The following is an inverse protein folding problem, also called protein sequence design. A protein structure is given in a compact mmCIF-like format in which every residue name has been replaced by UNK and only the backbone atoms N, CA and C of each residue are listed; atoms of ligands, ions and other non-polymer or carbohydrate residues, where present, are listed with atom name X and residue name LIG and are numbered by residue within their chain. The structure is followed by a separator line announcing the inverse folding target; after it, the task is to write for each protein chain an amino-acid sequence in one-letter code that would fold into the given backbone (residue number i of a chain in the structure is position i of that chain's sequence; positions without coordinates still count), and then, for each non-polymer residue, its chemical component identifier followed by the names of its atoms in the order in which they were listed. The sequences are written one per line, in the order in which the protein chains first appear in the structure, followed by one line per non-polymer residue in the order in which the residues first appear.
data_IF_516044350346
#
_entry.id   IF_516044350346
#
_cell.length_a   1.000
_cell.length_b   1.000
_cell.length_c   1.000
_cell.angle_alpha   90.00
_cell.angle_beta   90.00
_cell.angle_gamma   90.00
#
_symmetry.space_group_name_H-M   'P 1'
#
loop_
_entity.id
_entity.type
_entity.pdbx_description
1 polymer ?
#
# COMPACT_ATOMS: atom_id res chain seq x y z
N UNK A 1 -13.65 20.71 -1.87
CA UNK A 1 -15.14 21.05 -2.12
C UNK A 1 -14.90 20.56 -0.05
N UNK A 2 -14.77 19.51 0.65
CA UNK A 2 -15.23 19.12 1.38
C UNK A 2 -14.83 20.23 2.55
N UNK A 3 -13.04 20.63 2.27
CA UNK A 3 -12.67 21.74 3.35
C UNK A 3 -13.34 23.12 3.12
N UNK A 4 -13.61 23.51 2.01
CA UNK A 4 -14.28 24.64 1.45
C UNK A 4 -16.25 24.56 2.45
N UNK A 5 -16.55 23.44 2.54
CA UNK A 5 -18.08 23.42 3.06
C UNK A 5 -17.30 23.20 4.53
N UNK A 6 -16.13 23.09 4.70
CA UNK A 6 -16.43 23.16 6.63
C UNK A 6 -15.61 24.91 7.04
N UNK A 7 -15.22 25.16 6.42
CA UNK A 7 -14.60 26.78 6.37
C UNK A 7 -16.33 27.57 6.34
N UNK A 8 -17.12 27.12 5.38
CA UNK A 8 -18.31 27.68 5.56
C UNK A 8 -19.09 27.73 6.67
N UNK A 9 -19.31 26.25 6.94
CA UNK A 9 -20.27 26.00 7.42
C UNK A 9 -19.73 26.17 9.28
N UNK A 10 -18.83 26.02 9.38
CA UNK A 10 -17.80 26.14 10.91
C UNK A 10 -17.20 26.70 11.34
N UNK A 11 -17.03 27.98 10.30
CA UNK A 11 -15.86 29.66 10.20
C UNK A 11 -14.52 28.59 10.44
N UNK A 12 -14.44 27.97 10.35
CA UNK A 12 -12.93 27.64 10.40
C UNK A 12 -12.53 26.22 9.68
N UNK A 13 -11.22 26.32 8.66
CA UNK A 13 -10.79 25.75 7.57
C UNK A 13 -10.40 24.31 8.73
N UNK A 14 -10.94 22.90 8.59
CA UNK A 14 -10.72 21.79 9.00
C UNK A 14 -10.11 20.73 7.68
N UNK A 15 -8.48 20.58 8.37
CA UNK A 15 -7.64 19.31 7.68
C UNK A 15 -8.82 18.02 7.42
N UNK A 16 -9.56 17.73 6.84
CA UNK A 16 -10.21 16.47 6.41
C UNK A 16 -9.39 15.39 6.30
N UNK A 17 -7.89 15.65 5.97
CA UNK A 17 -7.81 14.79 5.42
C UNK A 17 -8.05 13.97 4.25
N UNK A 18 -7.84 12.98 3.97
CA UNK A 18 -8.19 11.59 2.67
C UNK A 18 -9.26 11.11 3.13
N UNK A 19 -10.76 11.72 2.73
CA UNK A 19 -11.46 10.56 3.74
C UNK A 19 -12.18 9.96 3.14
N UNK A 20 -11.53 9.30 1.11
CA UNK A 20 -12.37 8.45 0.69
C UNK A 20 -11.41 7.68 0.14
N UNK A 21 -11.26 6.02 0.37
CA UNK A 21 -9.65 4.77 -0.26
C UNK A 21 -10.55 4.22 -0.93
N UNK A 22 -10.26 3.64 -2.15
CA UNK A 22 -10.59 2.81 -2.98
C UNK A 22 -10.13 1.92 -2.79
N UNK A 23 -10.99 0.84 -3.14
CA UNK A 23 -10.17 -0.86 -3.39
C UNK A 23 -10.78 -1.37 -4.23
N UNK A 24 -9.92 -2.45 -4.57
CA UNK A 24 -10.59 -3.56 -5.69
C UNK A 24 -10.18 -4.88 -4.98
N UNK A 25 -11.19 -5.44 -5.55
CA UNK A 25 -11.08 -7.42 -5.47
C UNK A 25 -10.31 -7.95 -6.97
N UNK A 26 -10.07 -7.04 -8.03
CA UNK A 26 -9.58 -7.38 -9.16
C UNK A 26 -8.16 -8.17 -8.80
N UNK A 27 -8.02 -9.47 -9.24
CA UNK A 27 -7.03 -10.34 -8.51
C UNK A 27 -6.43 -10.51 -7.45
N UNK A 28 -6.98 -10.07 -6.97
CA UNK A 28 -7.36 -10.76 -4.65
C UNK A 28 -8.34 -11.70 -4.39
N UNK A 29 -9.40 -11.68 -5.26
CA UNK A 29 -10.44 -12.41 -5.20
C UNK A 29 -10.02 -14.10 -5.22
N UNK A 30 -9.94 -14.38 -3.86
CA UNK A 30 -9.51 -15.94 -4.20
C UNK A 30 -10.59 -16.63 -4.13
N UNK A 31 -11.65 -16.52 -3.05
CA UNK A 31 -12.59 -17.32 -2.74
C UNK A 31 -14.02 -18.46 -4.00
N UNK A 32 -13.46 -19.74 -4.17
CA UNK A 32 -13.85 -19.88 -5.49
C UNK A 32 -14.06 -19.59 -6.56
N UNK A 33 -12.28 -18.62 -6.58
CA UNK A 33 -11.56 -18.38 -7.98
C UNK A 33 -10.26 -19.25 -8.24
N UNK A 34 -9.89 -20.27 -8.90
CA UNK A 34 -8.80 -21.08 -9.05
C UNK A 34 -7.86 -19.82 -9.60
N UNK A 35 -8.89 -19.49 -10.65
CA UNK A 35 -7.87 -18.69 -12.06
C UNK A 35 -6.90 -17.24 -11.22
N UNK A 36 -7.15 -17.03 -9.78
CA UNK A 36 -6.90 -16.03 -9.03
C UNK A 36 -5.18 -16.62 -8.51
N UNK A 37 -4.02 -16.66 -9.74
CA UNK A 37 -2.98 -17.16 -8.78
C UNK A 37 -1.98 -16.09 -8.55
N UNK A 38 -1.14 -16.38 -7.39
CA UNK A 38 0.06 -15.41 -6.89
C UNK A 38 0.77 -14.40 -8.29
N UNK A 39 0.81 -15.21 -9.50
CA UNK A 39 0.93 -14.38 -10.57
C UNK A 39 0.29 -13.46 -10.86
N UNK A 40 -1.01 -13.73 -11.16
CA UNK A 40 -2.59 -12.84 -11.38
C UNK A 40 -2.05 -11.52 -10.52
N UNK A 41 -2.13 -11.95 -8.73
CA UNK A 41 -2.12 -10.76 -8.01
C UNK A 41 -0.78 -9.98 -8.33
N UNK A 42 0.28 -11.06 -8.69
CA UNK A 42 1.27 -10.01 -8.75
C UNK A 42 1.60 -8.66 -10.01
N UNK A 43 0.61 -9.39 -11.25
CA UNK A 43 0.52 -8.84 -12.34
C UNK A 43 0.02 -7.37 -11.64
N UNK A 44 -1.22 -7.55 -10.95
CA UNK A 44 -2.33 -6.66 -10.97
C UNK A 44 -1.60 -5.44 -9.91
N UNK A 45 -0.88 -5.83 -9.15
CA UNK A 45 -0.10 -5.08 -8.28
C UNK A 45 0.89 -4.24 -8.91
N UNK A 46 1.98 -4.78 -9.69
CA UNK A 46 2.79 -4.13 -10.68
C UNK A 46 1.73 -3.31 -12.09
N UNK A 47 1.16 -3.73 -12.77
CA UNK A 47 0.23 -2.96 -13.57
C UNK A 47 -0.44 -1.23 -13.06
N UNK A 48 -1.30 -1.86 -11.76
CA UNK A 48 -1.89 -0.70 -10.96
C UNK A 48 -0.56 0.58 -10.44
N UNK A 49 0.01 0.05 -10.38
CA UNK A 49 2.00 0.61 -10.12
C UNK A 49 2.32 1.47 -11.11
N UNK A 50 2.50 0.85 -11.97
CA UNK A 50 2.92 1.11 -13.71
C UNK A 50 2.08 2.22 -14.15
N UNK A 51 0.84 2.07 -14.22
CA UNK A 51 -0.60 2.92 -14.76
C UNK A 51 -0.37 3.90 -14.19
N UNK A 52 -0.92 4.16 -12.83
CA UNK A 52 -0.21 5.42 -11.82
C UNK A 52 1.12 6.48 -11.90
N UNK A 53 2.06 5.72 -12.08
CA UNK A 53 3.47 6.26 -12.65
C UNK A 53 3.55 6.86 -14.02
N UNK A 54 2.92 6.34 -14.86
CA UNK A 54 2.31 7.27 -16.46
C UNK A 54 1.35 7.98 -16.29
N UNK A 55 0.65 8.14 -15.84
CA UNK A 55 -0.32 9.59 -15.11
C UNK A 55 0.23 10.33 -14.80
N UNK A 56 1.02 10.13 -13.73
CA UNK A 56 1.80 11.15 -13.12
C UNK A 56 2.58 11.94 -14.33
N UNK A 57 3.65 10.72 -14.82
CA UNK A 57 4.00 11.03 -16.13
C UNK A 57 3.69 12.23 -16.91
N UNK A 58 2.03 11.90 -17.44
CA UNK A 58 1.64 12.50 -18.61
C UNK A 58 1.21 13.95 -17.67
N UNK A 59 0.78 14.10 -16.42
CA UNK A 59 0.31 15.54 -15.91
C UNK A 59 1.40 15.80 -15.68
N UNK A 60 2.72 15.75 -15.16
CA UNK A 60 4.01 16.62 -15.24
C UNK A 60 4.35 17.08 -15.86
N UNK A 61 5.00 16.46 -17.37
CA UNK A 61 5.04 17.05 -18.49
C UNK A 61 3.86 18.23 -19.37
N UNK A 62 2.73 18.23 -18.55
CA UNK A 62 2.02 19.63 -18.54
C UNK A 62 2.29 20.75 -17.55
N UNK A 63 2.67 20.14 -16.53
CA UNK A 63 3.16 20.75 -15.34
C UNK A 63 4.22 21.28 -15.93
N UNK A 64 5.48 20.79 -16.24
CA UNK A 64 6.82 21.28 -16.49
C UNK A 64 6.44 22.42 -18.03
N UNK A 65 5.42 22.08 -18.68
CA UNK A 65 5.29 23.72 -19.66
C UNK A 65 4.59 24.94 -18.65
N UNK A 66 3.67 24.57 -17.88
CA UNK A 66 3.70 26.09 -17.32
C UNK A 66 4.39 26.29 -16.17
N UNK A 67 5.51 25.94 -15.65
CA UNK A 67 6.24 26.30 -14.90
C UNK A 67 7.50 26.91 -15.70
N UNK A 68 7.79 27.38 -16.82
CA UNK A 68 8.86 28.22 -17.58
C UNK A 68 8.54 29.61 -16.52
N UNK A 69 9.29 29.70 -15.66
CA UNK A 69 9.61 30.62 -14.51
C UNK A 69 11.07 30.79 -14.56
N UNK A 70 11.89 31.37 -15.16
CA UNK A 70 13.20 31.97 -15.54
C UNK A 70 13.15 32.87 -13.65
N UNK A 71 14.45 32.15 -13.17
CA UNK A 71 15.36 32.20 -12.32
C UNK A 71 15.58 34.25 -12.40
N UNK A 72 15.49 34.72 -13.65
CA UNK A 72 16.21 36.40 -13.74
C UNK A 72 14.85 37.10 -14.16
N UNK A 73 13.53 36.71 -13.53
CA UNK A 73 12.43 37.11 -13.23
C UNK A 73 11.87 36.98 -12.29
N UNK A 74 12.41 35.94 -11.78
CA UNK A 74 11.50 35.67 -10.15
C UNK A 74 12.18 35.31 -9.51
N UNK A 75 12.32 35.52 -7.81
CA UNK A 75 13.48 35.67 -6.52
C UNK A 75 13.10 33.57 -6.43
N UNK A 76 13.72 32.59 -6.90
CA UNK A 76 13.52 31.55 -6.86
C UNK A 76 14.37 31.22 -5.23
N UNK A 77 13.85 30.57 -4.05
CA UNK A 77 14.44 29.64 -3.15
C UNK A 77 15.43 29.75 -3.27
N UNK A 78 16.97 29.77 -2.44
CA UNK A 78 17.73 28.89 -2.17
C UNK A 78 18.13 27.66 -2.20
N UNK A 79 16.86 27.17 -1.35
CA UNK A 79 16.84 25.51 -0.61
C UNK A 79 16.29 25.00 -2.43
N UNK A 80 15.59 25.63 -2.99
CA UNK A 80 15.30 24.89 -4.26
C UNK A 80 16.18 24.42 -4.93
N UNK A 81 16.75 25.21 -5.31
CA UNK A 81 18.05 25.56 -6.06
C UNK A 81 19.09 24.63 -5.59
N UNK A 82 19.36 24.54 -4.13
CA UNK A 82 20.12 23.45 -3.65
C UNK A 82 19.50 21.70 -4.11
N UNK A 83 18.31 21.72 -4.04
CA UNK A 83 18.06 20.84 -4.35
C UNK A 83 18.23 20.14 -5.05
N UNK A 84 17.32 20.66 -6.64
CA UNK A 84 18.14 20.57 -7.36
C UNK A 84 19.32 20.49 -8.03
N UNK A 85 20.43 20.63 -7.96
CA UNK A 85 21.72 20.42 -8.09
C UNK A 85 21.89 19.53 -7.87
N UNK A 86 21.81 18.75 -6.50
CA UNK A 86 22.03 17.80 -5.89
C UNK A 86 20.88 16.98 -6.40
N UNK A 87 19.94 16.60 -7.06
CA UNK A 87 18.97 15.54 -7.26
C UNK A 87 19.60 15.37 -9.07
N UNK A 88 20.17 16.62 -9.54
CA UNK A 88 20.24 16.42 -11.07
C UNK A 88 22.20 15.61 -10.91
N UNK A 89 22.77 16.19 -10.03
CA UNK A 89 24.17 15.19 -9.62
C UNK A 89 23.78 13.81 -9.51
N UNK A 90 22.92 13.70 -8.72
CA UNK A 90 22.60 12.05 -8.47
C UNK A 90 21.84 11.39 -9.18
N UNK A 91 20.92 11.66 -10.02
CA UNK A 91 20.42 11.46 -10.78
C UNK A 91 21.17 11.37 -12.61
N UNK A 92 22.29 11.70 -12.45
CA UNK A 92 23.16 11.94 -13.63
C UNK A 92 22.52 12.90 -14.96
N UNK A 93 21.84 13.00 -14.73
CA UNK A 93 21.24 14.09 -15.67
C UNK A 93 22.22 14.85 -16.84
N UNK A 94 22.26 14.23 -18.02
CA UNK A 94 23.30 15.05 -18.58
C UNK A 94 22.50 15.61 -19.95
N UNK A 95 21.43 15.62 -19.97
CA UNK A 95 20.26 16.40 -21.17
C UNK A 95 21.09 17.61 -21.56
N UNK A 96 21.03 17.44 -23.07
CA UNK A 96 21.04 19.16 -23.69
C UNK A 96 20.02 20.24 -23.47
N UNK A 97 19.00 19.33 -22.90
CA UNK A 97 18.13 20.34 -22.85
C UNK A 97 18.51 21.27 -21.23
N UNK A 98 19.15 20.82 -20.08
CA UNK A 98 19.37 21.52 -19.16
C UNK A 98 20.31 23.23 -19.33
N UNK A 99 21.04 23.11 -20.63
CA UNK A 99 22.08 24.28 -20.56
C UNK A 99 20.72 24.81 -21.02
N UNK A 100 19.72 24.52 -22.10
CA UNK A 100 18.66 25.32 -22.51
C UNK A 100 17.69 26.22 -21.66
N UNK A 101 17.24 24.83 -20.62
CA UNK A 101 16.28 25.61 -19.63
C UNK A 101 17.16 26.10 -18.21
N UNK A 102 18.93 26.50 -17.92
CA UNK A 102 19.56 26.57 -16.63
C UNK A 102 19.13 27.06 -16.16
N UNK A 103 18.47 28.42 -16.52
CA UNK A 103 17.60 29.49 -15.60
C UNK A 103 16.14 29.08 -15.45
N UNK A 104 15.48 28.30 -15.22
CA UNK A 104 14.36 27.61 -15.32
C UNK A 104 14.25 26.30 -13.96
N UNK A 105 14.60 27.16 -12.96
CA UNK A 105 14.36 26.02 -11.96
C UNK A 105 13.39 24.94 -11.59
N UNK A 106 12.88 25.49 -11.25
CA UNK A 106 11.23 24.91 -11.64
C UNK A 106 11.24 23.95 -12.45
N UNK A 107 11.08 24.40 -13.99
CA UNK A 107 11.30 23.17 -14.95
C UNK A 107 12.00 21.79 -14.42
N UNK A 108 13.53 22.41 -14.03
CA UNK A 108 14.57 21.48 -14.18
C UNK A 108 13.91 20.21 -12.90
N UNK A 109 13.68 20.83 -11.48
CA UNK A 109 12.66 20.15 -10.60
C UNK A 109 11.68 18.71 -11.52
N UNK A 110 10.83 19.66 -12.34
CA UNK A 110 9.71 18.99 -12.40
C UNK A 110 10.34 17.33 -13.57
N UNK A 111 11.81 17.76 -14.32
CA UNK A 111 12.82 16.28 -14.95
C UNK A 111 13.22 16.26 -14.20
N UNK A 112 13.79 16.24 -12.90
CA UNK A 112 14.04 14.98 -11.94
C UNK A 112 13.15 14.44 -11.40
N UNK A 113 12.31 15.04 -11.10
CA UNK A 113 10.63 14.25 -10.88
C UNK A 113 10.48 13.05 -11.80
N UNK A 114 10.14 13.44 -12.95
CA UNK A 114 10.02 12.73 -14.67
C UNK A 114 10.94 11.80 -14.15
N UNK A 115 12.44 11.52 -14.65
CA UNK A 115 13.76 11.16 -14.05
C UNK A 115 13.15 10.08 -12.89
N UNK A 116 12.83 10.07 -11.69
CA UNK A 116 12.55 9.56 -10.90
C UNK A 116 11.61 8.18 -11.05
N UNK A 117 10.57 8.66 -11.53
CA UNK A 117 9.16 8.32 -11.98
C UNK A 117 9.45 7.43 -12.94
N UNK A 118 10.49 7.51 -14.00
CA UNK A 118 10.48 6.84 -14.86
C UNK A 118 11.74 5.48 -14.27
N UNK A 119 12.44 5.58 -13.36
CA UNK A 119 13.18 4.79 -12.82
C UNK A 119 12.47 3.83 -12.08
N UNK A 120 11.41 4.93 -11.19
CA UNK A 120 10.37 3.82 -10.46
C UNK A 120 9.59 2.54 -11.58
N UNK A 121 9.28 2.80 -12.57
CA UNK A 121 8.33 1.57 -13.29
C UNK A 121 9.04 0.03 -13.13
N UNK A 122 8.13 -0.80 -12.59
CA UNK A 122 8.08 -2.03 -12.33
C UNK A 122 8.23 -2.77 -13.44
N UNK A 123 8.96 -4.18 -13.53
CA UNK A 123 9.30 -4.86 -14.81
C UNK A 123 8.26 -6.15 -14.20
N UNK A 124 7.26 -6.84 -14.87
CA UNK A 124 6.96 -8.13 -14.41
C UNK A 124 7.43 -9.37 -14.15
N UNK A 125 8.65 -9.33 -15.06
CA UNK A 125 10.07 -10.28 -14.63
C UNK A 125 11.24 -9.97 -13.24
N UNK A 126 11.12 -8.75 -12.89
CA UNK A 126 11.56 -8.31 -12.06
C UNK A 126 11.39 -9.22 -10.34
N UNK A 127 12.34 -9.41 -10.02
CA UNK A 127 12.39 -9.76 -8.68
C UNK A 127 12.11 -8.65 -7.60
N UNK A 128 11.29 -8.92 -6.61
CA UNK A 128 10.20 -7.99 -5.22
C UNK A 128 11.73 -7.22 -5.00
N UNK A 129 12.86 -7.85 -5.11
CA UNK A 129 14.49 -7.45 -4.35
C UNK A 129 14.63 -5.98 -5.16
N UNK A 130 14.23 -5.67 -6.16
CA UNK A 130 14.49 -4.61 -6.74
C UNK A 130 13.93 -3.20 -6.39
N UNK A 131 13.07 -3.65 -5.34
CA UNK A 131 12.16 -2.65 -5.18
C UNK A 131 12.73 -1.71 -4.28
N UNK A 132 13.95 -1.98 -3.06
CA UNK A 132 14.77 -1.04 -2.46
C UNK A 132 15.21 -0.11 -3.09
N UNK A 133 15.20 1.67 -2.81
CA UNK A 133 15.86 2.44 -3.29
C UNK A 133 14.60 3.13 -4.69
N UNK A 134 14.09 2.81 -4.97
CA UNK A 134 12.54 2.97 -6.28
C UNK A 134 12.18 4.28 -5.34
N UNK A 135 12.06 5.14 -6.27
CA UNK A 135 11.17 6.37 -5.53
C UNK A 135 10.37 6.31 -4.92
N UNK A 136 9.85 6.62 -4.09
CA UNK A 136 8.18 6.22 -3.38
C UNK A 136 7.32 7.53 -3.49
N UNK A 137 5.66 7.23 -3.33
CA UNK A 137 5.12 7.85 -3.38
C UNK A 137 5.37 9.37 -2.25
N UNK A 138 5.20 8.55 -1.22
CA UNK A 138 5.87 9.89 0.00
C UNK A 138 7.16 10.61 -0.27
N UNK A 139 8.14 10.35 -1.33
CA UNK A 139 8.99 11.42 -2.18
C UNK A 139 8.21 11.63 -2.78
N UNK A 140 7.86 11.64 -3.56
CA UNK A 140 6.64 12.03 -4.65
C UNK A 140 6.05 13.03 -3.85
N UNK A 141 5.17 12.84 -3.19
CA UNK A 141 4.47 14.00 -2.47
C UNK A 141 5.24 14.78 -1.33
N UNK A 142 6.29 14.53 -1.06
CA UNK A 142 7.59 15.67 -0.51
C UNK A 142 8.10 16.76 -2.08
N UNK A 143 8.07 16.01 -2.80
CA UNK A 143 8.77 16.73 -3.93
C UNK A 143 7.73 17.73 -4.54
N UNK A 144 6.34 17.47 -4.30
CA UNK A 144 5.19 17.85 -4.68
C UNK A 144 4.92 19.25 -3.92
N UNK A 145 5.30 18.96 -2.62
CA UNK A 145 5.21 19.96 -1.32
C UNK A 145 6.14 20.95 -1.61
N UNK A 146 7.36 20.49 -1.99
CA UNK A 146 8.49 21.43 -2.12
C UNK A 146 8.40 22.46 -3.31
N UNK A 147 7.49 21.75 -4.33
CA UNK A 147 7.59 22.96 -5.56
C UNK A 147 6.34 23.78 -5.14
N UNK A 148 5.11 23.58 -4.58
CA UNK A 148 4.06 24.05 -3.85
C UNK A 148 4.57 25.78 -2.98
N UNK A 149 5.82 24.97 -2.00
CA UNK A 149 6.22 26.03 -1.04
C UNK A 149 7.14 27.14 -1.92
N UNK A 150 7.97 26.84 -2.80
CA UNK A 150 8.80 27.26 -3.28
C UNK A 150 8.36 28.50 -4.48
N UNK A 151 7.21 27.89 -4.80
CA UNK A 151 6.12 28.63 -5.81
C UNK A 151 5.63 29.81 -5.18
N UNK A 152 4.67 29.38 -4.04
CA UNK A 152 4.11 30.33 -2.87
C UNK A 152 5.12 31.63 -2.88
N UNK A 153 6.08 31.29 -2.00
CA UNK A 153 7.23 32.40 -2.09
C UNK A 153 7.89 33.38 -2.34
N UNK A 154 8.07 32.74 -4.06
CA UNK A 154 8.08 33.63 -5.33
C UNK A 154 7.14 34.14 -5.71
N UNK A 155 6.11 34.01 -5.10
CA UNK A 155 5.08 35.04 -5.19
C UNK A 155 3.73 34.19 -6.34
N UNK A 156 3.80 33.04 -6.85
CA UNK A 156 3.21 32.50 -7.50
C UNK A 156 1.81 31.47 -6.66
N UNK A 157 1.10 31.37 -5.65
CA UNK A 157 0.20 31.15 -5.10
C UNK A 157 -0.64 30.95 -5.86
N UNK A 158 -1.14 31.34 -7.06
CA UNK A 158 -2.25 30.65 -7.69
C UNK A 158 -1.67 29.84 -8.84
N UNK A 159 -0.87 29.67 -9.03
CA UNK A 159 -0.32 28.10 -9.84
C UNK A 159 0.23 27.13 -9.20
N UNK A 160 0.49 27.54 -7.95
CA UNK A 160 0.78 26.73 -6.53
C UNK A 160 -0.83 25.90 -6.56
N UNK A 161 -1.90 26.99 -5.92
CA UNK A 161 -2.97 26.15 -5.41
C UNK A 161 -4.52 25.75 -6.10
N UNK A 162 -4.20 26.42 -7.35
CA UNK A 162 -5.42 26.44 -8.46
C UNK A 162 -4.98 25.49 -9.49
N UNK A 163 -3.99 25.41 -9.89
CA UNK A 163 -2.97 24.93 -11.12
C UNK A 163 -3.06 22.97 -11.00
N UNK A 164 -2.76 22.97 -12.32
CA UNK A 164 -2.64 21.40 -12.03
C UNK A 164 -1.53 21.03 -11.11
N UNK A 165 -0.58 21.50 -10.47
CA UNK A 165 0.43 21.08 -9.45
C UNK A 165 -0.63 20.88 -8.25
N UNK A 166 -1.86 21.33 -7.74
CA UNK A 166 -2.64 21.18 -6.43
C UNK A 166 -3.46 20.02 -6.89
N UNK A 167 -3.71 19.72 -8.18
CA UNK A 167 -4.36 18.60 -8.54
C UNK A 167 -4.19 17.71 -8.92
N UNK A 168 -2.12 17.56 -9.27
CA UNK A 168 -1.34 16.17 -8.38
C UNK A 168 -1.60 15.75 -7.59
N UNK A 169 -0.86 16.97 -6.45
CA UNK A 169 -0.73 16.84 -4.97
C UNK A 169 -2.18 16.27 -4.44
N UNK A 170 -3.34 16.39 -4.99
CA UNK A 170 -4.91 15.83 -4.56
C UNK A 170 -4.90 14.44 -4.74
N UNK A 171 -4.39 14.27 -5.98
CA UNK A 171 -4.27 12.98 -6.74
C UNK A 171 -3.33 12.13 -6.45
N UNK A 172 -2.45 12.79 -5.72
CA UNK A 172 -0.98 11.50 -4.91
C UNK A 172 -1.24 11.31 -3.61
N UNK A 173 -2.05 12.22 -2.68
CA UNK A 173 -2.55 12.11 -1.51
C UNK A 173 -3.21 11.21 -1.68
N UNK A 174 -4.52 10.79 -2.45
CA UNK A 174 -5.50 10.23 -2.58
C UNK A 174 -4.99 8.33 -3.19
N UNK A 175 -4.19 8.03 -4.08
CA UNK A 175 -3.91 7.06 -4.95
C UNK A 175 -2.32 6.35 -4.51
N UNK A 176 -1.68 7.55 -3.98
CA UNK A 176 -0.06 7.01 -3.88
C UNK A 176 0.02 7.02 -5.19
N UNK A 177 1.17 5.42 -5.13
CA UNK A 177 1.52 4.91 -6.78
C UNK A 177 0.75 3.84 -6.96
N UNK A 178 -0.63 3.68 -6.97
CA UNK A 178 -1.59 2.70 -6.65
C UNK A 178 -2.70 3.53 -7.76
N UNK A 179 -3.32 2.30 -8.23
CA UNK A 179 -4.94 3.13 -8.72
C UNK A 179 -6.14 3.32 -7.62
N UNK A 180 -6.17 2.29 -7.02
CA UNK A 180 -6.82 1.37 -5.64
C UNK A 180 -5.98 0.48 -5.51
N UNK A 181 -5.97 0.61 -3.63
CA UNK A 181 -5.36 -0.66 -2.95
C UNK A 181 -6.44 -2.18 -3.40
N UNK A 182 -5.49 -3.34 -3.72
CA UNK A 182 -6.19 -4.39 -3.60
C UNK A 182 -6.50 -5.12 -2.55
N UNK A 183 -7.90 -5.70 -1.91
CA UNK A 183 -7.75 -6.20 -0.68
C UNK A 183 -7.84 -7.81 -1.58
N UNK A 184 -7.32 -8.58 -0.22
CA UNK A 184 -7.28 -10.48 -0.57
C UNK A 184 -8.36 -10.71 -0.09
N UNK A 185 -9.00 -11.40 -0.63
CA UNK A 185 -10.34 -12.04 0.01
C UNK A 185 -9.54 -13.79 -0.44
N UNK A 186 -10.38 -14.55 0.88
CA UNK A 186 -10.00 -15.98 1.00
C UNK A 186 -11.45 -16.71 1.89
N UNK A 187 -11.37 -17.85 1.96
CA UNK A 187 -12.29 -18.44 2.30
C UNK A 187 -12.27 -18.93 3.72
N UNK A 188 -12.70 -18.87 5.07
CA UNK A 188 -12.06 -19.54 6.08
C UNK A 188 -11.52 -20.46 6.58
N UNK A 189 -12.45 -21.81 5.22
CA UNK A 189 -11.62 -23.22 5.62
C UNK A 189 -10.51 -23.26 5.11
N UNK A 190 -10.08 -22.60 4.21
CA UNK A 190 -8.57 -22.55 3.63
C UNK A 190 -7.70 -22.05 5.03
N UNK A 191 -8.04 -21.35 5.65
CA UNK A 191 -7.16 -21.08 6.39
C UNK A 191 -7.27 -22.04 7.64
N UNK A 192 -8.24 -22.49 7.72
CA UNK A 192 -8.09 -23.48 8.84
C UNK A 192 -7.92 -24.66 8.81
N UNK A 193 -7.93 -25.37 7.33
CA UNK A 193 -7.07 -26.45 6.85
C UNK A 193 -5.55 -26.07 6.86
N UNK A 194 -5.14 -24.38 6.99
CA UNK A 194 -3.84 -24.56 6.46
C UNK A 194 -3.40 -24.12 7.47
N UNK A 195 -3.89 -24.00 8.97
CA UNK A 195 -3.44 -23.98 10.42
C UNK A 195 -3.48 -25.17 10.63
N UNK A 196 -4.21 -26.07 10.42
CA UNK A 196 -4.53 -27.66 11.25
C UNK A 196 -2.75 -27.92 10.61
N UNK A 197 -2.64 -28.06 9.21
CA UNK A 197 -1.04 -28.69 8.61
C UNK A 197 -0.24 -27.83 9.33
N UNK A 198 -0.34 -27.27 9.64
CA UNK A 198 1.23 -26.15 10.30
C UNK A 198 1.26 -26.64 11.58
N UNK A 199 -0.03 -26.75 12.19
CA UNK A 199 0.02 -27.36 13.58
C UNK A 199 0.33 -29.10 14.01
N UNK A 200 0.16 -29.57 12.67
CA UNK A 200 0.69 -30.62 12.56
C UNK A 200 2.11 -30.68 12.58
N UNK A 201 2.35 -30.29 11.23
CA UNK A 201 4.09 -30.79 10.71
C UNK A 201 4.79 -29.76 12.23
N UNK A 202 4.27 -28.83 12.88
CA UNK A 202 5.12 -28.58 13.79
C UNK A 202 5.30 -28.79 15.26
N UNK A 203 4.26 -30.15 15.10
CA UNK A 203 4.19 -31.22 16.22
C UNK A 203 3.42 -30.35 17.56
N UNK A 204 2.66 -29.37 17.05
CA UNK A 204 1.68 -28.71 18.36
C UNK A 204 0.58 -28.91 18.73
N UNK A 205 -0.40 -29.97 17.50
CA UNK A 205 -1.38 -30.21 17.60
C UNK A 205 -1.69 -31.52 15.95
N UNK A 206 -2.02 -32.71 16.32
CA UNK A 206 -2.03 -33.97 15.34
C UNK A 206 -3.87 -33.81 14.92
N UNK A 207 -4.81 -33.37 15.84
CA UNK A 207 -6.08 -33.13 15.72
C UNK A 207 -6.74 -31.82 15.69
N UNK A 208 -6.35 -30.08 15.75
CA UNK A 208 -6.59 -29.47 15.15
C UNK A 208 -8.18 -29.33 14.92
N UNK A 209 -8.69 -29.82 13.61
CA UNK A 209 -9.94 -29.94 13.31
C UNK A 209 -11.07 -30.32 14.64
N UNK A 210 -10.65 -31.45 14.95
CA UNK A 210 -11.76 -31.99 15.96
C UNK A 210 -12.06 -31.06 17.02
N UNK A 211 -10.78 -30.20 17.47
CA UNK A 211 -11.24 -29.34 18.57
C UNK A 211 -12.35 -28.79 18.52
N UNK A 212 -12.88 -28.63 19.87
CA UNK A 212 -14.24 -27.21 19.97
C UNK A 212 -13.34 -25.92 19.83
N UNK A 213 -14.57 -25.20 19.52
CA UNK A 213 -14.09 -23.55 19.33
C UNK A 213 -13.33 -22.90 20.65
N UNK A 214 -13.75 -22.70 21.48
CA UNK A 214 -13.46 -22.60 22.60
C UNK A 214 -11.43 -23.74 22.99
N UNK A 215 -11.44 -24.03 22.59
CA UNK A 215 -10.45 -25.30 22.40
C UNK A 215 -9.10 -24.53 21.52
N UNK A 216 -9.91 -24.16 20.25
CA UNK A 216 -9.24 -23.69 19.05
C UNK A 216 -8.92 -22.23 19.62
N UNK A 217 -9.67 -21.38 20.31
CA UNK A 217 -9.24 -19.90 20.66
C UNK A 217 -8.06 -19.97 21.22
N UNK A 218 -8.31 -20.54 22.26
CA UNK A 218 -7.08 -21.21 23.47
C UNK A 218 -5.91 -21.34 22.53
N UNK A 219 -5.92 -22.25 22.09
CA UNK A 219 -4.78 -23.00 21.09
C UNK A 219 -3.81 -21.74 20.56
N UNK A 220 -4.85 -21.17 19.66
CA UNK A 220 -4.67 -19.79 18.72
C UNK A 220 -3.90 -18.68 18.97
N UNK A 221 -4.53 -18.04 20.32
CA UNK A 221 -4.33 -17.41 21.51
C UNK A 221 -2.85 -17.75 21.88
N UNK A 222 -2.34 -18.91 22.08
CA UNK A 222 -1.51 -19.21 22.93
C UNK A 222 0.08 -19.14 21.43
N UNK A 223 -0.36 -19.96 20.94
CA UNK A 223 0.41 -19.59 19.70
C UNK A 223 0.85 -18.87 18.99
N UNK A 224 -0.14 -17.41 18.85
CA UNK A 224 0.07 -16.08 18.01
C UNK A 224 0.68 -15.28 19.39
N UNK A 225 1.44 -15.50 20.64
CA UNK A 225 1.87 -15.05 21.47
C UNK A 225 3.10 -15.61 21.48
N UNK A 226 3.79 -16.62 20.80
CA UNK A 226 4.91 -17.12 20.47
C UNK A 226 5.57 -16.55 19.58
N UNK A 227 7.18 -16.53 20.13
CA UNK A 227 7.76 -15.66 18.87
C UNK A 227 8.73 -16.46 17.64
N UNK A 228 7.95 -17.72 18.09
CA UNK A 228 8.55 -18.31 16.96
C UNK A 228 7.64 -19.10 15.79
N UNK A 229 8.54 -19.34 14.62
CA UNK A 229 7.78 -20.04 13.59
C UNK A 229 7.07 -20.97 13.73
N UNK A 230 6.04 -21.67 13.07
CA UNK A 230 5.20 -23.03 13.02
C UNK A 230 6.23 -23.69 11.78
N UNK A 231 6.27 -22.98 10.94
CA UNK A 231 6.72 -23.61 9.43
C UNK A 231 8.24 -24.30 9.38
N UNK A 232 8.87 -25.64 9.89
CA UNK A 232 10.24 -26.11 9.46
C UNK A 232 10.14 -26.06 8.13
N UNK A 233 12.04 -25.37 8.14
CA UNK A 233 12.33 -24.87 7.03
C UNK A 233 12.47 -26.31 5.62
N UNK A 234 11.73 -27.64 6.33
CA UNK A 234 12.02 -28.49 5.46
C UNK A 234 10.63 -29.37 5.45
N UNK A 235 9.58 -28.37 5.68
CA UNK A 235 8.35 -29.08 5.74
C UNK A 235 7.80 -29.09 3.82
N UNK A 236 7.06 -30.08 3.53
CA UNK A 236 5.89 -30.24 2.49
C UNK A 236 4.80 -29.48 2.64
N UNK A 237 4.57 -29.30 1.85
CA UNK A 237 2.84 -28.69 2.86
C UNK A 237 2.18 -29.10 1.16
N UNK A 238 0.87 -29.03 1.88
CA UNK A 238 -0.19 -29.17 0.67
C UNK A 238 0.13 -27.79 -0.44
N UNK A 239 -0.51 -28.53 -1.16
CA UNK A 239 -0.75 -27.18 -2.74
C UNK A 239 -1.34 -26.20 -2.03
N UNK A 240 -2.56 -26.39 -1.26
CA UNK A 240 -3.36 -24.95 -1.17
C UNK A 240 -3.26 -24.69 0.09
N UNK A 241 -2.60 -24.49 0.78
CA UNK A 241 -1.55 -24.80 2.00
C UNK A 241 -0.24 -23.38 1.72
N UNK A 242 0.25 -24.25 0.51
CA UNK A 242 1.81 -23.50 -0.15
C UNK A 242 0.98 -22.26 -0.96
N UNK A 243 -0.17 -22.86 -1.65
CA UNK A 243 -0.67 -21.48 -2.19
C UNK A 243 -0.96 -20.53 -1.67
N UNK A 244 -1.75 -19.94 -0.30
CA UNK A 244 -1.93 -19.34 0.55
C UNK A 244 -0.66 -18.40 1.09
N UNK A 245 0.14 -19.10 1.52
CA UNK A 245 1.48 -18.87 2.25
C UNK A 245 2.13 -17.95 0.80
N UNK A 246 2.11 -18.59 -0.07
CA UNK A 246 2.43 -17.85 -1.35
C UNK A 246 2.28 -16.23 -1.84
N UNK A 247 1.05 -16.24 -1.46
CA UNK A 247 0.25 -15.62 -2.23
C UNK A 247 0.34 -14.26 -0.72
N UNK A 248 0.18 -14.54 0.10
CA UNK A 248 0.11 -13.71 1.57
C UNK A 248 1.73 -13.20 1.53
N UNK A 249 2.98 -14.18 1.54
CA UNK A 249 4.40 -13.76 1.04
C UNK A 249 4.57 -12.77 0.19
N UNK A 250 3.56 -12.62 -0.86
CA UNK A 250 3.59 -11.32 -1.94
C UNK A 250 3.44 -10.39 -1.58
N UNK A 251 2.12 -10.45 -0.53
CA UNK A 251 1.56 -9.31 -0.31
C UNK A 251 2.34 -8.73 0.64
N UNK A 252 2.74 -9.31 1.42
CA UNK A 252 4.24 -8.68 2.87
C UNK A 252 5.42 -7.89 1.97
N UNK A 253 5.50 -8.24 0.46
CA UNK A 253 6.22 -7.44 -0.11
C UNK A 253 6.08 -6.56 -0.54
N UNK A 254 4.77 -6.36 -0.88
CA UNK A 254 3.84 -4.69 -1.70
C UNK A 254 3.82 -4.16 -0.54
N UNK A 255 3.08 -4.57 0.25
CA UNK A 255 2.77 -4.04 1.92
C UNK A 255 3.95 -3.50 2.52
N UNK A 256 5.47 -3.76 2.57
CA UNK A 256 6.97 -3.44 3.09
C UNK A 256 7.10 -2.26 1.90
N UNK A 257 6.67 -2.75 0.96
CA UNK A 257 7.21 -1.63 0.15
C UNK A 257 6.53 -0.34 -0.23
N UNK A 258 5.08 -0.15 -0.45
CA UNK A 258 4.09 0.72 -0.03
C UNK A 258 2.74 0.25 0.71
N UNK A 259 2.64 0.30 1.72
CA UNK A 259 1.38 -0.08 2.37
C UNK A 259 0.11 0.75 1.90
N UNK A 260 0.07 1.73 0.90
CA UNK A 260 -0.71 2.02 0.52
C UNK A 260 -1.56 0.95 -0.63
N UNK A 261 -0.29 0.25 -1.34
CA UNK A 261 -0.89 -0.46 -2.26
C UNK A 261 -1.91 -1.61 -1.68
N UNK A 262 -1.68 -2.73 -0.25
CA UNK A 262 -2.39 -3.57 -0.10
C UNK A 262 -3.42 -2.57 0.39
N UNK A 263 -4.87 -3.36 0.33
CA UNK A 263 -6.18 -3.12 1.30
C UNK A 263 -6.42 -3.87 2.60
N UNK A 264 -7.40 -4.68 2.53
CA UNK A 264 -7.37 -5.79 4.02
C UNK A 264 -7.25 -6.86 3.42
N UNK A 265 -7.29 -8.11 4.56
CA UNK A 265 -7.49 -9.54 4.24
C UNK A 265 -8.69 -10.02 4.51
N UNK A 266 -9.67 -10.34 4.12
CA UNK A 266 -11.41 -10.24 3.79
C UNK A 266 -11.02 -11.92 4.28
N UNK A 267 -11.41 -12.55 5.04
CA UNK A 267 -11.99 -13.50 5.25
C UNK A 267 -13.69 -13.94 5.10
N UNK A 268 -13.90 -14.42 3.97
CA UNK A 268 -15.34 -14.64 4.02
C UNK A 268 -15.88 -16.31 4.96
N UNK A 269 -17.04 -16.13 4.52
CA UNK A 269 -18.03 -17.32 5.56
C UNK A 269 -17.25 -17.27 7.17
N UNK A 270 -17.04 -16.02 7.28
CA UNK A 270 -16.77 -15.83 9.08
C UNK A 270 -17.64 -15.92 10.17
N UNK A 271 -18.05 -17.70 10.54
CA UNK A 271 -18.56 -18.35 11.40
C UNK A 271 -18.44 -17.97 12.99
N UNK A 272 -17.17 -17.69 13.21
CA UNK A 272 -16.55 -17.94 14.18
C UNK A 272 -15.14 -17.69 14.66
N UNK A 273 -14.94 -16.98 16.09
CA UNK A 273 -13.68 -16.35 16.35
C UNK A 273 -12.47 -16.86 15.94
N UNK A 274 -12.38 -18.43 15.85
CA UNK A 274 -11.48 -18.99 15.41
C UNK A 274 -10.98 -18.93 14.11
N UNK A 275 -12.01 -18.58 13.30
CA UNK A 275 -11.63 -18.23 11.60
C UNK A 275 -10.53 -17.06 11.95
N UNK A 276 -11.12 -15.66 12.06
CA UNK A 276 -9.79 -14.35 12.65
C UNK A 276 -8.54 -14.70 13.26
N UNK A 277 -8.87 -15.85 14.42
CA UNK A 277 -7.15 -16.13 14.78
C UNK A 277 -6.97 -16.75 13.92
N UNK A 278 -7.06 -17.59 13.29
CA UNK A 278 -6.72 -18.19 11.96
C UNK A 278 -5.91 -17.59 11.16
N UNK A 279 -6.72 -16.79 10.45
CA UNK A 279 -5.83 -15.86 9.49
C UNK A 279 -5.01 -14.94 10.16
N UNK A 280 -4.99 -14.74 11.34
CA UNK A 280 -3.78 -13.88 12.08
C UNK A 280 -2.83 -15.15 12.14
N UNK A 281 -2.98 -16.04 12.32
CA UNK A 281 -1.76 -17.09 12.73
C UNK A 281 -1.11 -17.23 11.63
N UNK A 282 -1.56 -17.26 10.53
CA UNK A 282 -1.13 -17.63 8.51
C UNK A 282 -0.90 -15.93 8.50
N UNK A 283 -0.80 -15.15 8.81
CA UNK A 283 -0.14 -13.38 8.78
C UNK A 283 0.89 -13.68 9.53
N UNK A 284 0.64 -13.82 10.62
CA UNK A 284 2.03 -14.05 11.61
C UNK A 284 3.58 -14.66 11.00
N UNK A 285 2.61 -16.22 10.44
CA UNK A 285 3.53 -16.92 10.01
C UNK A 285 4.59 -16.47 8.67
N UNK A 286 3.69 -15.66 7.99
CA UNK A 286 4.13 -15.00 6.34
C UNK A 286 4.59 -13.25 6.97
N UNK A 287 4.86 -13.29 8.21
CA UNK A 287 5.08 -11.43 8.97
C UNK A 287 4.51 -10.64 8.16
N UNK A 288 3.26 -11.13 8.14
CA UNK A 288 2.49 -9.60 8.33
C UNK A 288 1.86 -9.10 9.06
N UNK A 289 1.58 -10.14 10.29
CA UNK A 289 0.99 -9.50 11.37
C UNK A 289 2.46 -10.29 12.10
N UNK A 290 2.79 -9.38 13.83
CA UNK A 290 3.94 -9.26 14.36
C UNK A 290 3.11 -9.24 15.94
N UNK A 291 3.67 -9.40 16.75
CA UNK A 291 3.82 -9.40 18.18
C UNK A 291 5.25 -9.34 18.47
N UNK A 292 5.39 -8.40 19.47
CA UNK A 292 7.55 -8.27 20.06
C UNK A 292 7.23 -7.60 21.39
N UNK A 293 6.78 -8.68 22.24
CA UNK A 293 7.28 -8.37 23.58
C UNK A 293 5.51 -7.12 24.25
N UNK A 294 4.52 -7.62 23.23
CA UNK A 294 3.31 -6.63 23.26
C UNK A 294 2.70 -5.86 22.58
N UNK A 295 4.13 -5.63 21.73
CA UNK A 295 3.77 -4.73 20.68
C UNK A 295 3.44 -5.17 19.55
N UNK A 296 1.96 -4.97 19.00
CA UNK A 296 1.81 -5.59 17.70
C UNK A 296 1.82 -4.82 16.40
N UNK A 297 2.11 -5.46 15.65
CA UNK A 297 1.98 -4.38 14.18
C UNK A 297 1.57 -5.34 12.77
N UNK A 298 0.78 -4.61 12.66
CA UNK A 298 0.13 -5.35 11.00
C UNK A 298 0.37 -4.53 9.89
N UNK A 299 0.68 -5.30 9.14
CA UNK A 299 0.86 -4.45 7.85
C UNK A 299 -0.49 -4.72 6.74
N UNK A 300 -1.56 -5.61 7.55
CA UNK A 300 -2.90 -5.38 6.78
C UNK A 300 -4.13 -5.55 7.89
N UNK A 301 -5.30 -5.36 7.46
CA UNK A 301 -5.99 -5.17 8.63
C UNK A 301 -6.84 -6.58 8.03
N UNK A 302 -7.12 -7.55 8.96
CA UNK A 302 -7.97 -8.91 8.53
C UNK A 302 -9.27 -8.34 9.04
N UNK A 303 -10.45 -8.36 8.32
CA UNK A 303 -11.36 -8.19 8.01
C UNK A 303 -12.58 -9.37 8.18
N UNK A 304 -13.30 -9.46 8.96
CA UNK A 304 -14.52 -10.58 8.58
C UNK A 304 -15.69 -10.17 7.59
N UNK A 305 -16.12 -11.05 6.86
CA UNK A 305 -16.99 -10.89 5.93
C UNK A 305 -18.39 -11.50 6.25
N UNK A 306 -19.36 -10.93 6.73
CA UNK A 306 -20.70 -11.89 6.93
C UNK A 306 -21.52 -11.28 5.32
N UNK A 307 -22.04 -13.06 5.24
CA UNK A 307 -22.79 -12.82 3.66
C UNK A 307 -24.00 -13.34 3.68
N UNK A 308 -24.35 -13.76 4.94
CA UNK A 308 -25.69 -14.37 5.43
C UNK A 308 -26.69 -13.71 6.00
N UNK A 309 -27.82 -13.70 6.23
CA UNK A 309 -28.94 -13.07 7.41
C UNK A 309 -28.33 -13.34 8.73
N UNK A 310 -27.89 -14.67 9.15
CA UNK A 310 -27.37 -15.62 9.90
C UNK A 310 -26.23 -15.04 10.33
N UNK A 311 -25.13 -14.98 9.41
CA UNK A 311 -24.36 -14.47 10.33
C UNK A 311 -24.08 -12.39 10.58
N UNK A 312 -25.56 -11.79 10.14
CA UNK A 312 -25.20 -10.43 10.28
C UNK A 312 -26.12 -10.51 11.28
N UNK A 313 -27.03 -11.08 12.00
CA UNK A 313 -27.32 -11.48 13.43
C UNK A 313 -26.56 -11.83 14.35
N UNK A 314 -25.43 -12.68 13.64
CA UNK A 314 -24.50 -13.51 14.82
C UNK A 314 -23.83 -12.07 14.93
N UNK A 315 -23.07 -11.48 13.98
CA UNK A 315 -21.81 -10.66 13.96
C UNK A 315 -21.78 -9.70 14.65
N UNK A 316 -22.71 -9.03 15.84
CA UNK A 316 -22.21 -8.38 17.16
C UNK A 316 -21.66 -8.90 18.25
N UNK A 317 -22.21 -10.19 18.34
CA UNK A 317 -21.61 -11.30 19.53
C UNK A 317 -20.53 -12.19 18.98
N UNK A 318 -20.30 -11.82 17.50
CA UNK A 318 -18.69 -12.23 17.23
C UNK A 318 -17.77 -11.37 17.12
N UNK A 319 -18.50 -10.30 17.25
CA UNK A 319 -16.97 -9.02 17.12
C UNK A 319 -17.13 -8.51 18.58
N UNK A 320 -17.95 -8.46 19.34
CA UNK A 320 -17.84 -8.59 20.91
C UNK A 320 -16.57 -9.66 21.81
N UNK A 321 -16.95 -10.80 21.59
CA UNK A 321 -15.97 -11.88 22.11
C UNK A 321 -14.43 -11.87 21.14
N UNK A 322 -14.18 -11.12 20.30
CA UNK A 322 -12.96 -10.67 19.43
C UNK A 322 -12.11 -9.78 19.97
N UNK A 323 -13.20 -8.71 20.67
CA UNK A 323 -12.75 -7.53 21.33
C UNK A 323 -12.36 -7.45 22.81
#
# INVERSE_FOLDING_TARGET
ELQRVTDHVYGRRLNVGNPVRYRTWIAGDRDGNPKVTTDVTRFAFIEQHNTAIELYRRTLLNLRRELSISERQADIPEYLKSNVRSEVERLGITDDNLEVYKHEIYRIKVNCMLEKLSRAVLDHNSTLKELDGIYTADEFRSDLELLEKALCESGFESIARQGLLNRIQIQARAFGFTLTALDIRQHSSIFGSTVAELLSVSGVSLSYADLSEQEKVELLTKELNQPRPLVPVYSELTEDSGKLLSALNLVRKFATYDSEKVGSLIISMTHHVSHMLEALLVCKETGLWQNRNGAIRSLVDVVPLFETIDDLKRSASLMQELY
#
